data_IF_443822548526
#
_entry.id   IF_443822548526
#
_cell.length_a   1.000
_cell.length_b   1.000
_cell.length_c   1.000
_cell.angle_alpha   90.00
_cell.angle_beta   90.00
_cell.angle_gamma   90.00
#
_symmetry.space_group_name_H-M   'P 1'
#
loop_
_entity.id
_entity.type
_entity.pdbx_description
1 polymer ?
#
# COMPACT_ATOMS: atom_id res chain seq x y z
N UNK A 1 -2.94 -3.57 -14.11
CA UNK A 1 -2.64 -3.36 -12.15
C UNK A 1 -2.79 -4.61 -11.91
N UNK A 2 -2.33 -4.77 -10.18
CA UNK A 2 -2.14 -6.18 -9.39
C UNK A 2 -2.92 -5.54 -8.39
N UNK A 3 -4.16 -6.72 -7.54
CA UNK A 3 -4.20 -6.41 -6.03
C UNK A 3 -4.23 -7.37 -5.62
N UNK A 4 -3.50 -7.86 -4.64
CA UNK A 4 -2.75 -8.85 -3.27
C UNK A 4 -3.30 -8.83 -2.31
N UNK A 5 -3.55 -9.97 -1.07
CA UNK A 5 -3.22 -10.39 -0.06
C UNK A 5 -1.91 -10.52 0.48
N UNK A 6 -1.11 -10.05 1.61
CA UNK A 6 0.06 -10.59 1.91
C UNK A 6 -0.16 -11.48 2.81
N UNK A 7 -1.05 -12.15 3.04
CA UNK A 7 -1.34 -13.51 4.27
C UNK A 7 -1.61 -11.98 5.29
N UNK A 8 -2.12 -13.07 6.64
CA UNK A 8 -2.32 -12.05 7.68
C UNK A 8 -1.10 -11.89 8.56
N UNK A 9 -0.73 -10.90 8.96
CA UNK A 9 0.56 -10.58 9.25
C UNK A 9 0.71 -9.44 10.53
N UNK A 10 1.10 -9.81 11.57
CA UNK A 10 1.20 -8.85 12.83
C UNK A 10 1.82 -7.68 12.60
N UNK A 11 1.24 -6.49 12.53
CA UNK A 11 1.68 -5.13 12.03
C UNK A 11 0.99 -4.03 12.81
N UNK A 12 1.20 -2.80 12.64
CA UNK A 12 1.10 -1.88 13.75
C UNK A 12 -0.09 -1.97 12.87
N UNK A 13 -1.00 -2.11 11.47
CA UNK A 13 -2.71 -1.98 11.55
C UNK A 13 -3.30 -2.65 11.87
N UNK A 14 -3.09 -3.76 13.09
CA UNK A 14 -3.67 -4.35 13.88
C UNK A 14 -3.78 -3.53 15.15
N UNK A 15 -3.57 -1.92 15.48
CA UNK A 15 -3.39 -1.83 16.22
C UNK A 15 -4.79 -1.33 17.36
N UNK A 16 -5.76 -1.18 16.35
CA UNK A 16 -7.02 -0.85 17.38
C UNK A 16 -7.88 -2.48 17.35
N UNK A 17 -7.68 -3.25 17.10
CA UNK A 17 -8.51 -4.93 17.41
C UNK A 17 -8.15 -4.96 18.90
N UNK A 18 -8.98 -5.77 19.45
CA UNK A 18 -8.99 -6.33 20.58
C UNK A 18 -8.23 -7.39 21.26
N UNK A 19 -7.53 -7.58 22.36
CA UNK A 19 -6.69 -8.60 22.85
C UNK A 19 -6.92 -9.61 22.09
N UNK A 20 -8.32 -9.83 22.47
CA UNK A 20 -8.86 -11.25 21.66
C UNK A 20 -8.95 -11.58 20.88
N UNK A 21 -8.94 -10.61 19.49
CA UNK A 21 -9.18 -10.37 18.66
C UNK A 21 -7.63 -10.89 17.45
N UNK A 22 -6.73 -10.29 18.57
CA UNK A 22 -5.15 -10.08 17.86
C UNK A 22 -4.86 -11.95 18.30
N UNK A 23 -4.92 -12.34 18.89
CA UNK A 23 -4.88 -13.83 19.57
C UNK A 23 -5.54 -14.70 18.72
N UNK A 24 -6.33 -14.48 18.63
CA UNK A 24 -7.57 -15.43 17.32
C UNK A 24 -6.26 -15.25 16.18
N UNK A 25 -6.00 -13.99 16.06
CA UNK A 25 -5.50 -13.75 14.42
C UNK A 25 -4.01 -14.78 14.35
N UNK A 26 -3.10 -14.63 15.60
CA UNK A 26 -1.84 -14.94 15.47
C UNK A 26 -1.78 -16.54 14.99
N UNK A 27 -2.88 -17.34 14.97
CA UNK A 27 -2.94 -18.64 14.94
C UNK A 27 -2.52 -18.61 12.91
N UNK A 28 -3.00 -17.56 12.63
CA UNK A 28 -2.91 -17.64 11.10
C UNK A 28 -2.09 -16.57 10.24
N UNK A 29 -1.33 -16.48 11.54
CA UNK A 29 0.17 -15.19 11.01
C UNK A 29 1.17 -15.83 10.38
N UNK A 30 1.27 -15.27 8.95
CA UNK A 30 2.75 -15.22 8.70
C UNK A 30 3.47 -14.10 8.61
N UNK A 31 5.20 -14.78 8.42
CA UNK A 31 5.88 -14.19 8.42
C UNK A 31 5.99 -12.97 7.88
N UNK A 32 6.27 -11.78 8.01
CA UNK A 32 6.61 -10.61 7.31
C UNK A 32 7.37 -10.99 6.05
N UNK A 33 8.84 -11.40 5.88
CA UNK A 33 9.32 -12.33 4.93
C UNK A 33 8.42 -12.92 3.80
N UNK A 34 7.63 -13.75 3.94
CA UNK A 34 6.63 -14.66 2.90
C UNK A 34 5.69 -13.52 2.66
N UNK A 35 4.67 -12.58 3.17
CA UNK A 35 4.12 -11.86 2.86
C UNK A 35 4.77 -10.38 1.90
N UNK A 36 6.43 -10.00 2.27
CA UNK A 36 6.41 -9.75 1.46
C UNK A 36 7.22 -10.13 -0.01
N UNK A 37 7.15 -11.76 -0.16
CA UNK A 37 7.53 -12.88 -1.13
C UNK A 37 6.50 -12.24 -2.11
N UNK A 38 5.16 -12.31 -1.72
CA UNK A 38 3.82 -12.19 -2.91
C UNK A 38 3.88 -11.03 -3.24
N UNK A 39 4.50 -10.12 -2.45
CA UNK A 39 3.86 -8.51 -2.98
C UNK A 39 5.07 -8.30 -4.22
N UNK A 40 6.49 -8.44 -4.14
CA UNK A 40 7.71 -8.72 -5.04
C UNK A 40 7.34 -9.70 -5.96
N UNK A 41 6.39 -10.63 -6.21
CA UNK A 41 6.94 -11.41 -7.35
C UNK A 41 5.42 -11.10 -8.07
N UNK A 42 4.38 -10.15 -7.25
CA UNK A 42 3.29 -9.68 -8.14
C UNK A 42 4.11 -7.90 -8.92
N UNK A 43 4.96 -7.55 -8.29
CA UNK A 43 5.87 -5.77 -8.86
C UNK A 43 7.05 -6.66 -10.11
N UNK A 44 7.64 -7.99 -9.98
CA UNK A 44 8.88 -8.43 -10.78
C UNK A 44 8.97 -8.94 -12.22
N UNK A 45 7.73 -10.38 -11.70
CA UNK A 45 7.41 -11.01 -12.56
C UNK A 45 6.84 -10.71 -14.25
N UNK A 46 7.53 -10.35 -15.19
CA UNK A 46 7.01 -10.22 -16.19
C UNK A 46 5.90 -11.23 -16.80
N UNK A 47 6.11 -12.19 -16.68
CA UNK A 47 4.38 -13.31 -16.95
C UNK A 47 3.65 -12.53 -16.73
N UNK A 48 3.38 -11.91 -15.54
CA UNK A 48 2.40 -12.13 -14.88
C UNK A 48 2.04 -10.51 -15.46
N UNK A 49 2.24 -10.18 -16.73
CA UNK A 49 1.98 -8.95 -17.26
C UNK A 49 0.57 -8.50 -17.82
N UNK A 50 0.25 -10.03 -18.19
CA UNK A 50 -1.65 -10.08 -18.62
C UNK A 50 -2.21 -11.39 -17.91
N UNK A 51 -1.88 -12.04 -16.61
CA UNK A 51 -2.53 -12.35 -15.61
C UNK A 51 -3.05 -11.45 -14.43
N UNK A 52 -4.31 -12.10 -14.41
CA UNK A 52 -4.82 -11.33 -13.02
C UNK A 52 -6.29 -12.31 -12.60
N UNK A 53 -6.01 -12.54 -11.40
CA UNK A 53 -7.24 -12.96 -10.55
C UNK A 53 -6.81 -14.45 -9.75
N UNK A 54 -5.16 -14.29 -9.56
CA UNK A 54 -4.88 -15.50 -8.61
C UNK A 54 -3.91 -14.95 -7.42
N UNK A 55 -3.96 -16.13 -6.61
CA UNK A 55 -3.41 -16.13 -5.16
C UNK A 55 -1.98 -17.03 -5.63
N UNK A 56 -1.37 -16.01 -4.94
CA UNK A 56 0.30 -16.14 -4.89
C UNK A 56 0.97 -16.23 -3.36
N UNK A 57 2.16 -17.47 -3.12
CA UNK A 57 2.39 -18.04 -2.20
C UNK A 57 3.74 -18.14 -2.07
N UNK A 58 4.89 -17.78 -1.77
CA UNK A 58 6.11 -17.99 -1.58
C UNK A 58 6.92 -18.40 -2.79
N UNK A 59 6.32 -17.09 -3.79
CA UNK A 59 7.02 -16.98 -4.85
C UNK A 59 8.10 -15.85 -4.68
N UNK A 60 9.25 -16.53 -5.26
CA UNK A 60 10.81 -15.55 -5.61
C UNK A 60 11.08 -14.89 -6.75
N UNK A 61 11.70 -13.55 -6.33
CA UNK A 61 12.40 -13.23 -8.09
C UNK A 61 13.83 -12.59 -7.28
N UNK A 62 14.32 -12.81 -8.73
CA UNK A 62 15.76 -12.43 -8.64
C UNK A 62 15.93 -11.59 -9.39
N UNK A 63 15.05 -10.96 -10.09
CA UNK A 63 15.27 -9.23 -11.11
C UNK A 63 15.40 -8.39 -10.17
N UNK A 64 16.72 -7.52 -10.60
CA UNK A 64 17.63 -6.36 -10.71
C UNK A 64 16.24 -5.21 -11.15
N UNK A 65 16.41 -4.36 -10.38
CA UNK A 65 15.62 -3.10 -10.50
C UNK A 65 16.97 -1.46 -10.74
N UNK A 66 18.03 -1.72 -11.21
CA UNK A 66 19.12 -0.72 -11.25
C UNK A 66 18.12 0.43 -12.56
N UNK A 67 18.27 1.27 -11.76
CA UNK A 67 17.66 2.51 -12.81
C UNK A 67 16.28 2.80 -12.73
N UNK A 68 15.57 1.87 -11.94
CA UNK A 68 13.86 1.79 -11.63
C UNK A 68 13.53 2.56 -10.32
N UNK A 69 12.55 3.23 -10.40
CA UNK A 69 11.84 4.12 -9.64
C UNK A 69 10.84 3.21 -8.93
N UNK A 70 10.47 2.95 -7.82
CA UNK A 70 9.35 3.10 -6.70
C UNK A 70 8.97 3.55 -6.05
N UNK A 71 7.52 3.57 -6.22
CA UNK A 71 6.79 4.71 -5.07
C UNK A 71 5.93 4.01 -4.41
N UNK A 72 6.24 3.88 -3.20
CA UNK A 72 5.57 2.93 -1.69
C UNK A 72 5.11 4.08 -0.79
N UNK A 73 3.76 3.97 -0.82
CA UNK A 73 2.46 4.32 0.17
C UNK A 73 3.09 3.64 2.00
N UNK A 74 3.01 4.03 2.84
CA UNK A 74 3.01 3.45 4.18
C UNK A 74 4.43 2.68 4.57
N UNK A 75 5.37 3.01 3.95
CA UNK A 75 6.62 2.41 4.28
C UNK A 75 7.28 1.99 5.29
N UNK A 76 6.69 3.02 6.34
CA UNK A 76 7.50 2.86 7.81
C UNK A 76 7.88 1.86 8.85
N UNK A 77 6.93 0.77 8.27
CA UNK A 77 7.12 -0.58 9.17
C UNK A 77 6.51 -1.57 8.59
N UNK A 78 6.36 -2.82 9.12
CA UNK A 78 5.80 -3.92 8.24
C UNK A 78 6.35 -4.39 7.13
N UNK A 79 5.24 -4.40 6.11
CA UNK A 79 4.98 -5.23 5.10
C UNK A 79 6.26 -4.24 3.99
N UNK A 80 4.97 -2.73 3.93
CA UNK A 80 6.13 -1.69 3.26
C UNK A 80 7.59 -1.29 3.76
N UNK A 81 8.16 -1.54 4.83
CA UNK A 81 9.43 -1.48 5.40
C UNK A 81 10.39 -2.65 4.44
N UNK A 82 9.65 -3.30 4.97
CA UNK A 82 10.46 -4.75 4.09
C UNK A 82 10.42 -4.74 2.59
N UNK A 83 9.57 -4.57 1.99
CA UNK A 83 9.38 -4.43 0.71
C UNK A 83 10.81 -3.15 0.08
N UNK A 84 10.28 -2.27 0.90
CA UNK A 84 11.12 -1.38 0.60
C UNK A 84 13.02 -1.94 0.88
N UNK A 85 13.23 -2.28 2.06
CA UNK A 85 14.34 -3.50 2.10
C UNK A 85 14.65 -4.07 0.44
N UNK A 86 14.33 -4.91 0.32
CA UNK A 86 14.28 -6.01 -0.62
C UNK A 86 14.14 -5.27 -2.22
N UNK A 87 13.41 -4.51 -2.50
CA UNK A 87 13.34 -3.52 -3.59
C UNK A 87 14.72 -2.57 -3.84
N UNK A 88 15.53 -1.99 -2.18
CA UNK A 88 16.64 -1.17 -2.59
C UNK A 88 17.97 -2.17 -2.36
N UNK A 89 17.87 -3.50 -1.95
CA UNK A 89 19.15 -4.41 -2.77
C UNK A 89 18.85 -4.86 -3.83
N UNK A 90 17.74 -5.02 -4.64
CA UNK A 90 17.99 -5.22 -6.34
C UNK A 90 18.39 -3.75 -7.02
N UNK A 91 18.57 -2.38 -6.01
CA UNK A 91 19.23 -1.14 -7.11
C UNK A 91 18.37 -0.37 -7.17
N UNK A 92 16.46 -0.41 -6.55
CA UNK A 92 15.75 0.24 -6.92
C UNK A 92 16.25 1.98 -6.45
N UNK A 93 15.49 2.92 -7.07
CA UNK A 93 15.29 4.17 -6.21
C UNK A 93 13.73 4.56 -5.80
N UNK A 94 13.65 4.44 -4.09
CA UNK A 94 12.61 4.24 -3.88
C UNK A 94 12.07 6.07 -3.62
N UNK A 95 10.91 6.14 -3.40
CA UNK A 95 10.03 7.02 -2.87
C UNK A 95 9.02 6.28 -2.00
N UNK A 96 9.51 6.64 -0.53
CA UNK A 96 8.10 6.38 0.35
C UNK A 96 7.55 7.82 0.50
N UNK A 97 6.16 7.39 0.53
CA UNK A 97 5.06 8.67 1.19
C UNK A 97 4.40 7.97 2.47
N UNK A 98 5.17 9.04 3.45
CA UNK A 98 4.78 8.82 4.88
C UNK A 98 4.24 9.86 5.36
N UNK A 99 3.07 9.38 6.49
CA UNK A 99 2.17 10.27 6.94
C UNK A 99 3.47 11.14 7.97
N UNK A 100 3.96 10.36 8.86
CA UNK A 100 5.14 10.97 9.71
C UNK A 100 6.84 10.71 8.82
N UNK A 101 7.21 11.57 8.64
CA UNK A 101 8.30 11.65 7.80
C UNK A 101 9.42 11.15 8.66
N UNK A 102 9.60 11.36 10.21
CA UNK A 102 10.57 10.98 11.32
C UNK A 102 10.53 9.68 11.37
N UNK A 103 9.39 9.25 11.12
CA UNK A 103 9.19 7.66 11.52
C UNK A 103 9.71 7.05 10.03
N UNK A 104 9.35 7.84 8.84
CA UNK A 104 9.89 6.86 7.68
C UNK A 104 11.59 6.85 7.75
N UNK A 105 12.04 8.51 7.73
CA UNK A 105 13.60 8.58 8.31
C UNK A 105 14.42 7.68 9.05
N UNK A 106 13.74 7.12 10.01
CA UNK A 106 14.44 6.23 10.75
C UNK A 106 14.20 4.68 10.62
N UNK A 107 12.94 3.73 9.40
CA UNK A 107 12.97 3.14 8.48
C UNK A 107 14.31 3.46 7.56
N UNK A 108 14.28 4.29 6.44
CA UNK A 108 15.23 4.55 5.93
C UNK A 108 17.12 4.13 6.48
N UNK A 109 16.81 4.37 7.92
CA UNK A 109 18.32 4.78 8.70
C UNK A 109 18.37 2.82 8.83
N UNK A 110 17.26 1.94 9.41
CA UNK A 110 17.37 1.06 9.60
C UNK A 110 17.92 -0.37 8.38
N UNK A 111 17.35 0.57 7.44
CA UNK A 111 17.39 -0.37 5.83
C UNK A 111 19.09 -0.13 5.47
N UNK A 112 19.47 1.31 5.65
CA UNK A 112 21.07 1.82 5.16
C UNK A 112 21.91 0.76 5.86
N UNK A 113 21.99 0.63 7.05
CA UNK A 113 22.59 0.15 7.98
C UNK A 113 22.73 -0.98 7.38
N UNK A 114 21.67 -2.08 6.91
CA UNK A 114 22.16 -3.03 6.02
C UNK A 114 22.85 -3.02 4.70
N UNK A 115 21.95 -1.85 4.20
CA UNK A 115 22.53 -1.36 2.56
C UNK A 115 22.64 -0.08 2.41
N UNK A 116 24.22 0.40 2.82
CA UNK A 116 24.67 1.77 2.94
C UNK A 116 24.00 2.36 1.02
N UNK A 117 23.97 1.36 0.18
CA UNK A 117 23.52 2.36 -0.95
C UNK A 117 22.33 2.48 -0.99
N UNK A 118 21.45 2.33 -0.29
CA UNK A 118 20.30 2.28 -0.89
C UNK A 118 19.61 3.83 -1.18
N UNK A 119 19.22 3.67 -2.76
CA UNK A 119 18.60 5.03 -2.66
C UNK A 119 16.90 4.94 -2.50
N UNK A 120 16.87 5.66 -1.01
CA UNK A 120 15.69 5.66 -0.47
C UNK A 120 15.63 7.32 -0.31
N UNK A 121 13.99 7.59 -0.47
CA UNK A 121 14.01 8.83 -0.68
C UNK A 121 12.40 9.07 0.95
N UNK A 122 12.23 10.08 1.32
CA UNK A 122 11.10 10.03 2.17
C UNK A 122 10.45 11.43 2.33
N UNK A 123 9.37 11.24 1.63
CA UNK A 123 8.48 12.37 1.80
C UNK A 123 6.95 12.51 2.86
N UNK A 124 6.65 13.86 2.89
CA UNK A 124 5.03 13.73 3.21
C UNK A 124 3.99 13.29 2.48
N UNK A 125 3.43 12.36 2.69
CA UNK A 125 1.82 11.72 2.23
C UNK A 125 1.03 11.85 3.33
N UNK A 126 -0.26 12.45 3.21
CA UNK A 126 -1.24 11.58 4.30
C UNK A 126 -2.71 11.53 3.51
N UNK A 127 -2.98 10.44 3.24
CA UNK A 127 -3.61 9.78 2.24
C UNK A 127 -5.40 10.20 3.28
N UNK A 128 -5.49 10.54 4.20
CA UNK A 128 -6.36 10.91 4.70
C UNK A 128 -6.64 12.38 4.02
N UNK A 129 -5.93 13.06 3.53
CA UNK A 129 -5.77 14.58 3.03
C UNK A 129 -5.88 14.61 1.39
N UNK A 130 -6.52 14.72 0.46
CA UNK A 130 -6.23 15.08 -1.18
C UNK A 130 -5.76 16.30 -1.39
N UNK A 131 -5.52 17.09 -0.80
CA UNK A 131 -4.40 17.91 -0.86
C UNK A 131 -3.02 17.78 -0.37
N UNK A 132 -2.78 17.24 0.73
CA UNK A 132 -1.67 16.38 0.53
C UNK A 132 -1.35 15.07 0.02
N UNK A 133 -2.25 14.12 -1.01
CA UNK A 133 -1.94 14.01 -1.89
C UNK A 133 -1.45 14.71 -3.34
N UNK A 134 -2.00 15.52 -3.34
CA UNK A 134 -2.03 16.09 -4.62
C UNK A 134 -0.78 16.70 -4.65
N UNK A 135 -0.04 17.29 -3.22
CA UNK A 135 0.94 18.07 -2.91
C UNK A 135 2.59 16.49 -3.61
N UNK A 136 2.37 15.92 -2.57
CA UNK A 136 3.48 14.48 -2.63
C UNK A 136 3.11 14.06 -4.34
N UNK A 137 2.50 14.39 -5.09
CA UNK A 137 2.63 13.78 -6.52
C UNK A 137 3.08 14.88 -7.57
N UNK A 138 2.62 15.83 -7.22
CA UNK A 138 3.57 17.30 -7.81
C UNK A 138 5.20 17.04 -6.81
N UNK A 139 5.31 16.83 -6.09
CA UNK A 139 6.70 16.99 -5.57
C UNK A 139 6.95 15.89 -6.34
N UNK A 140 6.67 14.65 -5.91
CA UNK A 140 7.30 13.24 -7.32
C UNK A 140 8.42 13.48 -8.44
N UNK A 141 7.00 14.07 -9.13
CA UNK A 141 7.24 15.04 -10.57
C UNK A 141 8.07 15.65 -10.87
N UNK A 142 8.67 16.19 -9.85
CA UNK A 142 9.72 17.20 -10.16
C UNK A 142 10.92 16.52 -9.39
N UNK A 143 10.83 15.00 -8.98
CA UNK A 143 11.62 14.50 -8.38
C UNK A 143 12.39 13.71 -9.07
N UNK A 144 11.44 12.40 -10.33
CA UNK A 144 12.01 11.93 -11.09
C UNK A 144 11.03 12.13 -12.48
N UNK A 145 11.20 11.56 -13.56
CA UNK A 145 10.51 11.35 -14.94
C UNK A 145 9.73 10.25 -15.26
N UNK A 146 10.01 9.05 -14.45
CA UNK A 146 8.88 8.17 -14.76
C UNK A 146 9.15 7.22 -13.21
N UNK A 147 8.08 6.68 -13.43
CA UNK A 147 7.74 5.60 -12.32
C UNK A 147 7.71 4.40 -12.85
N UNK A 148 8.15 3.07 -12.20
CA UNK A 148 7.59 1.77 -12.74
C UNK A 148 7.48 1.18 -12.10
N UNK A 149 7.37 1.27 -10.74
CA UNK A 149 6.23 0.44 -9.76
C UNK A 149 5.73 1.23 -8.94
N UNK A 150 4.31 1.38 -9.18
CA UNK A 150 3.30 2.32 -7.78
C UNK A 150 2.86 1.16 -7.01
N UNK A 151 3.23 1.21 -5.31
CA UNK A 151 3.02 0.22 -4.66
C UNK A 151 1.73 0.89 -3.59
N UNK A 152 0.46 0.65 -3.72
CA UNK A 152 -0.54 1.39 -3.02
C UNK A 152 -0.81 0.23 -1.56
N UNK A 153 0.25 0.59 -0.60
CA UNK A 153 0.43 -0.09 0.44
C UNK A 153 -0.10 0.11 1.78
N UNK A 154 -0.02 1.47 1.78
CA UNK A 154 -0.71 2.21 2.95
C UNK A 154 -2.13 1.54 3.53
N UNK A 155 -2.30 1.67 4.86
CA UNK A 155 -3.83 2.08 5.04
C UNK A 155 -3.93 1.87 6.64
N UNK A 156 -5.71 2.19 7.28
CA UNK A 156 -5.89 1.65 8.76
C UNK A 156 -7.26 0.78 8.72
N UNK A 157 -6.50 0.31 9.51
CA UNK A 157 -8.14 -0.48 9.84
C UNK A 157 -8.46 -0.63 11.25
N UNK A 158 -9.84 -0.87 11.44
CA UNK A 158 -10.42 -1.27 12.77
C UNK A 158 -10.69 0.50 13.36
N UNK A 159 -10.58 1.17 12.98
CA UNK A 159 -10.24 2.87 13.64
C UNK A 159 -11.72 2.84 14.01
N UNK A 160 -12.03 3.58 15.26
CA UNK A 160 -12.72 4.56 15.54
C UNK A 160 -13.74 5.38 14.32
N UNK A 161 -14.97 5.57 14.52
CA UNK A 161 -15.72 6.39 13.73
C UNK A 161 -15.07 8.00 13.36
N UNK A 162 -14.46 7.95 12.22
CA UNK A 162 -14.34 9.25 12.11
C UNK A 162 -14.08 9.83 10.70
N UNK A 163 -13.63 10.62 10.25
CA UNK A 163 -13.83 11.09 8.48
C UNK A 163 -12.53 11.62 8.53
N UNK A 164 -11.90 11.70 7.02
CA UNK A 164 -10.82 12.34 6.24
C UNK A 164 -11.10 13.95 6.28
N UNK A 165 -10.36 14.70 5.89
CA UNK A 165 -10.12 16.17 5.84
C UNK A 165 -11.69 16.69 4.59
N UNK A 166 -11.75 15.77 3.75
CA UNK A 166 -13.05 16.17 2.70
C UNK A 166 -14.48 15.55 3.29
N UNK A 167 -14.47 14.85 4.58
CA UNK A 167 -15.60 14.35 5.11
C UNK A 167 -16.00 12.78 4.35
N UNK A 168 -15.11 12.06 4.19
CA UNK A 168 -15.15 10.65 3.82
C UNK A 168 -15.04 10.01 5.04
N UNK A 169 -15.39 8.72 5.10
CA UNK A 169 -15.26 7.85 5.98
C UNK A 169 -14.12 7.40 6.08
N UNK A 170 -13.11 7.44 7.38
CA UNK A 170 -11.92 7.58 7.47
C UNK A 170 -11.06 6.01 6.88
N UNK A 171 -11.21 5.10 6.96
CA UNK A 171 -10.77 3.74 6.34
C UNK A 171 -11.42 3.71 4.94
N UNK A 172 -12.32 3.97 4.58
CA UNK A 172 -12.55 4.32 2.86
C UNK A 172 -11.67 5.55 2.28
N UNK A 173 -11.77 6.90 2.86
CA UNK A 173 -11.29 7.58 2.28
C UNK A 173 -9.50 7.15 2.45
N UNK A 174 -9.22 7.12 3.62
CA UNK A 174 -7.58 6.41 3.45
C UNK A 174 -6.87 5.27 2.30
N UNK A 175 -7.99 4.21 2.82
CA UNK A 175 -7.14 2.79 1.91
C UNK A 175 -7.87 2.91 0.69
N UNK A 176 -8.44 3.60 -0.16
CA UNK A 176 -9.27 3.62 -1.16
C UNK A 176 -8.81 4.74 -2.17
N UNK A 177 -10.02 5.69 -1.64
CA UNK A 177 -10.25 7.36 -2.40
C UNK A 177 -8.82 8.01 -2.30
N UNK A 178 -8.05 7.85 -1.37
CA UNK A 178 -6.42 8.54 -1.30
C UNK A 178 -5.80 7.56 -2.30
N UNK A 179 -5.72 6.49 -2.31
CA UNK A 179 -4.79 5.86 -3.07
C UNK A 179 -5.24 5.95 -4.91
N UNK A 180 -6.70 6.00 -5.52
CA UNK A 180 -7.56 6.81 -6.26
C UNK A 180 -6.83 7.26 -6.53
N UNK A 181 -6.98 8.74 -6.09
CA UNK A 181 -5.94 9.96 -6.49
C UNK A 181 -4.91 10.35 -6.65
N UNK A 182 -4.19 9.27 -5.70
CA UNK A 182 -2.72 9.26 -5.92
C UNK A 182 -2.56 8.45 -7.05
N UNK A 183 -2.79 7.56 -7.71
CA UNK A 183 -2.45 6.82 -8.74
C UNK A 183 -3.30 7.55 -10.13
N UNK A 184 -3.81 8.16 -9.93
CA UNK A 184 -4.68 9.04 -11.25
C UNK A 184 -3.03 10.63 -11.49
N UNK A 185 -2.92 11.21 -10.46
CA UNK A 185 -2.09 11.84 -10.21
C UNK A 185 -0.93 11.62 -10.71
N UNK A 186 -0.07 10.63 -10.52
CA UNK A 186 0.93 9.52 -10.87
C UNK A 186 0.93 9.07 -12.09
N UNK A 187 -0.52 8.98 -12.42
CA UNK A 187 -0.42 8.20 -14.01
C UNK A 187 0.40 8.97 -15.24
N UNK A 188 0.56 10.40 -15.26
CA UNK A 188 1.63 10.95 -16.15
C UNK A 188 3.04 10.36 -16.24
N UNK A 189 3.31 9.79 -14.95
CA UNK A 189 4.80 9.21 -15.19
C UNK A 189 4.66 7.77 -14.90
N UNK A 190 3.59 7.26 -14.59
CA UNK A 190 3.50 5.35 -14.76
C UNK A 190 3.64 5.63 -16.56
N UNK A 191 2.58 6.41 -17.33
CA UNK A 191 2.72 5.64 -18.39
C UNK A 191 3.98 5.96 -19.40
N UNK A 192 4.90 6.48 -18.57
CA UNK A 192 5.85 6.92 -19.64
C UNK A 192 7.07 5.36 -19.18
N UNK A 193 7.01 4.79 -18.17
CA UNK A 193 7.53 3.59 -18.27
C UNK A 193 6.76 2.37 -19.04
N UNK A 194 7.41 1.47 -20.12
CA UNK A 194 7.02 1.12 -20.92
C UNK A 194 5.86 -0.70 -20.29
N UNK A 195 7.07 -1.30 -19.29
CA UNK A 195 6.54 -1.83 -18.03
C UNK A 195 6.19 -1.45 -16.87
N UNK A 196 5.35 -0.47 -16.69
CA UNK A 196 4.70 0.57 -15.24
C UNK A 196 4.09 -0.83 -14.73
N UNK A 197 3.92 -1.07 -13.42
CA UNK A 197 3.04 -1.63 -12.62
C UNK A 197 2.32 -0.87 -11.52
N UNK A 198 1.11 -1.08 -10.93
CA UNK A 198 0.44 -0.60 -9.89
C UNK A 198 -0.44 -1.61 -9.16
N UNK A 199 0.81 -1.79 -7.85
CA UNK A 199 0.62 -2.65 -7.13
C UNK A 199 -0.32 -2.18 -5.66
N UNK A 200 -1.75 -3.21 -5.44
CA UNK A 200 -2.65 -2.62 -4.22
C UNK A 200 -2.82 -3.76 -3.15
N UNK A 201 -2.85 -3.33 -2.33
CA UNK A 201 -2.66 -3.99 -1.40
C UNK A 201 -4.09 -3.73 -0.46
N UNK A 202 -4.65 -5.10 -0.69
CA UNK A 202 -6.24 -5.40 -0.28
C UNK A 202 -5.54 -6.15 0.85
N UNK A 203 -6.98 -7.29 1.49
CA UNK A 203 -7.14 -7.86 2.46
C UNK A 203 -7.92 -9.34 1.97
N UNK A 204 -8.06 -10.42 2.76
CA UNK A 204 -9.28 -11.62 2.80
C UNK A 204 -10.59 -10.66 3.01
N UNK A 205 -10.48 -9.38 3.98
CA UNK A 205 -11.93 -9.12 4.18
C UNK A 205 -13.03 -8.36 3.22
N UNK A 206 -12.15 -8.61 2.15
CA UNK A 206 -12.84 -7.75 1.19
C UNK A 206 -13.95 -9.00 0.24
N UNK A 207 -13.67 -10.56 0.69
CA UNK A 207 -14.68 -11.58 0.67
C UNK A 207 -15.85 -11.37 1.01
N UNK A 208 -16.03 -10.87 2.28
CA UNK A 208 -17.11 -10.47 3.09
C UNK A 208 -17.64 -8.70 2.77
N UNK A 209 -16.81 -8.40 1.83
CA UNK A 209 -17.61 -6.63 1.92
C UNK A 209 -18.65 -6.48 0.69
N UNK A 210 -19.28 -5.06 0.78
CA UNK A 210 -20.43 -4.78 0.28
C UNK A 210 -19.38 -3.30 -0.08
N UNK A 211 -19.96 -2.87 -1.59
CA UNK A 211 -19.89 -1.44 -1.19
C UNK A 211 -21.08 -0.72 -1.49
N UNK A 212 -21.58 0.22 -0.57
CA UNK A 212 -22.80 1.02 -0.02
C UNK A 212 -22.64 2.18 -0.66
N UNK A 213 -23.25 1.89 -1.83
CA UNK A 213 -23.25 3.00 -3.02
C UNK A 213 -23.98 4.34 -2.43
N UNK A 214 -25.29 3.95 -1.83
CA UNK A 214 -26.27 4.91 -1.15
C UNK A 214 -25.61 5.67 0.36
N UNK A 215 -24.81 4.60 0.44
CA UNK A 215 -24.39 5.54 1.68
C UNK A 215 -22.56 5.27 1.87
N UNK A 216 -22.26 5.54 1.00
CA UNK A 216 -20.83 5.15 1.16
C UNK A 216 -19.55 5.19 1.76
N UNK A 217 -20.00 6.44 3.11
CA UNK A 217 -19.50 6.95 4.38
C UNK A 217 -20.00 6.35 5.35
N UNK A 218 -21.03 5.43 5.28
CA UNK A 218 -21.97 4.10 6.43
C UNK A 218 -22.36 5.34 7.35
N UNK A 219 -22.76 6.50 7.08
CA UNK A 219 -23.49 7.53 8.12
C UNK A 219 -24.71 7.24 8.70
N UNK A 220 -25.42 7.91 10.04
CA UNK A 220 -26.33 7.35 10.28
C UNK A 220 -26.90 6.05 10.61
N UNK A 221 -26.08 4.73 11.09
CA UNK A 221 -26.00 3.52 11.58
C UNK A 221 -25.00 3.38 12.85
N UNK A 222 -25.60 2.37 13.49
CA UNK A 222 -23.85 2.16 14.48
C UNK A 222 -22.92 1.80 13.75
N UNK A 223 -22.11 2.61 13.53
CA UNK A 223 -20.69 2.46 13.05
C UNK A 223 -20.35 1.24 12.98
N UNK A 224 -19.95 -0.21 12.31
CA UNK A 224 -18.96 -0.80 12.33
C UNK A 224 -17.48 -1.08 11.76
N UNK A 225 -16.69 -0.72 12.61
CA UNK A 225 -15.22 -0.61 11.76
C UNK A 225 -14.69 -1.61 11.02
N UNK A 226 -15.81 -2.95 10.86
CA UNK A 226 -15.05 -4.10 10.08
C UNK A 226 -15.75 -4.05 9.07
N UNK A 227 -16.68 -3.13 8.84
CA UNK A 227 -17.01 -3.52 7.61
C UNK A 227 -16.95 -2.12 6.60
N UNK A 228 -16.90 -0.96 7.56
CA UNK A 228 -16.03 -0.17 6.72
C UNK A 228 -14.21 -0.45 6.05
N UNK A 229 -13.69 -1.57 6.95
CA UNK A 229 -12.30 -1.62 6.53
C UNK A 229 -12.49 -2.83 5.04
N UNK A 230 -13.92 -3.86 5.41
CA UNK A 230 -14.36 -4.56 4.15
C UNK A 230 -14.62 -4.03 3.19
N UNK A 231 -15.29 -2.93 3.17
CA UNK A 231 -15.76 -2.03 1.80
C UNK A 231 -14.42 -1.23 1.53
N UNK A 232 -13.83 -0.84 2.10
CA UNK A 232 -12.28 -0.06 1.89
C UNK A 232 -11.40 -1.37 0.85
N UNK A 233 -11.22 -2.75 1.10
CA UNK A 233 -10.67 -3.49 0.54
C UNK A 233 -11.34 -4.20 -0.29
N UNK A 234 -12.63 -3.89 -0.46
CA UNK A 234 -13.23 -4.85 -1.69
C UNK A 234 -13.33 -3.51 -2.96
N UNK A 235 -13.51 -1.61 -2.38
CA UNK A 235 -13.08 -0.95 -3.55
C UNK A 235 -11.66 -1.17 -3.92
N UNK A 236 -10.10 -1.69 -3.18
CA UNK A 236 -9.30 -1.50 -4.11
C UNK A 236 -9.31 -2.75 -4.87
N UNK A 237 -9.97 -4.14 -4.69
CA UNK A 237 -9.82 -4.97 -5.94
C UNK A 237 -10.55 -4.72 -6.91
N UNK A 238 -12.28 -3.46 -6.50
CA UNK A 238 -12.69 -3.29 -7.90
C UNK A 238 -11.69 -2.16 -8.63
N UNK A 239 -11.49 -1.60 -7.87
CA UNK A 239 -10.36 -0.51 -8.51
C UNK A 239 -9.08 -1.10 -8.98
N UNK A 240 -8.80 -1.74 -9.02
CA UNK A 240 -7.62 -2.69 -9.72
C UNK A 240 -8.32 -3.38 -10.93
N UNK A 241 -9.17 -4.13 -11.15
CA UNK A 241 -10.40 -4.59 -12.21
C UNK A 241 -10.39 -3.53 -13.33
N UNK A 242 -10.57 -2.52 -13.23
CA UNK A 242 -11.33 -0.97 -13.73
C UNK A 242 -9.83 -0.79 -14.61
#
# INVERSE_FOLDING_TARGET
>A
AYSLHPGVIITELQRNLSKFLKYLLSFFTVSIEMGVQTTLYCALEESLQNESGFYYEKCRSDTRLDGKVVVITGANTGIGKETARELSLRGAKIIIGSRDVDRGKRAVQDIQLKNPKANIIVMKLDLSSLSSVRHFAKTVSREVSTIDILMNNAGVMACPESTTEEGFEMQFGTNHLGHYLLTLSLMPLLKKSPKARIITVSSIAHMSGSIHFENINLRNKAYDPMTAYRQSKLANILFTRQ
#
